data_IF_121189179602
#
_entry.id   IF_121189179602
#
_cell.length_a   1.000
_cell.length_b   1.000
_cell.length_c   1.000
_cell.angle_alpha   90.00
_cell.angle_beta   90.00
_cell.angle_gamma   90.00
#
_symmetry.space_group_name_H-M   'P 1'
#
loop_
_entity.id
_entity.type
_entity.pdbx_description
1 polymer ?
#
# COMPACT_ATOMS: atom_id res chain seq x y z
N UNK A 1 15.00 -19.84 -24.39
CA UNK A 1 14.61 -20.18 -22.75
C UNK A 1 14.27 -18.95 -22.33
N UNK A 2 12.75 -18.98 -22.90
CA UNK A 2 11.69 -17.53 -22.68
C UNK A 2 11.42 -17.49 -21.08
N UNK A 3 11.63 -16.52 -20.55
CA UNK A 3 11.37 -16.35 -19.57
C UNK A 3 9.79 -15.83 -19.14
N UNK A 4 9.00 -16.57 -19.23
CA UNK A 4 7.07 -16.21 -19.38
C UNK A 4 7.26 -14.75 -18.17
N UNK A 5 6.44 -14.20 -18.42
CA UNK A 5 6.13 -12.61 -17.27
C UNK A 5 5.30 -13.88 -16.25
N UNK A 6 5.27 -13.93 -15.53
CA UNK A 6 3.99 -14.27 -14.70
C UNK A 6 3.35 -13.49 -14.58
N UNK A 7 2.49 -13.10 -15.20
CA UNK A 7 1.17 -12.02 -15.02
C UNK A 7 0.35 -12.74 -13.79
N UNK A 8 0.20 -12.24 -12.82
CA UNK A 8 -0.47 -12.50 -11.30
C UNK A 8 -1.71 -11.54 -12.04
N UNK A 9 -2.70 -12.29 -12.14
CA UNK A 9 -4.56 -11.13 -12.22
C UNK A 9 -4.49 -11.36 -11.17
N UNK A 10 -4.78 -9.89 -10.69
CA UNK A 10 -5.06 -8.96 -10.12
C UNK A 10 -6.80 -9.31 -9.56
N UNK A 11 -6.96 -9.77 -8.45
CA UNK A 11 -8.07 -10.30 -8.26
C UNK A 11 -8.88 -8.93 -8.09
N UNK A 12 -10.20 -8.76 -9.22
CA UNK A 12 -11.13 -7.49 -9.32
C UNK A 12 -12.18 -7.92 -8.23
N UNK A 13 -11.99 -8.38 -7.23
CA UNK A 13 -13.31 -7.71 -6.34
C UNK A 13 -13.22 -6.42 -5.56
N UNK A 14 -14.65 -5.97 -5.58
CA UNK A 14 -15.60 -5.61 -4.92
C UNK A 14 -15.78 -5.21 -3.96
N UNK A 15 -16.74 -3.86 -3.36
CA UNK A 15 -17.02 -3.68 -2.00
C UNK A 15 -15.82 -2.19 -2.00
N UNK A 16 -16.83 -0.79 -1.56
CA UNK A 16 -15.57 -0.12 -1.06
C UNK A 16 -15.89 -0.86 0.71
N UNK A 17 -15.32 -1.10 0.93
CA UNK A 17 -14.74 -1.93 2.26
C UNK A 17 -14.95 -0.70 3.22
N UNK A 18 -15.39 -0.30 4.36
CA UNK A 18 -15.19 0.70 5.15
C UNK A 18 -13.76 0.63 5.24
N UNK A 19 -12.96 1.34 5.22
CA UNK A 19 -11.60 1.42 5.19
C UNK A 19 -11.48 1.73 6.99
N UNK A 20 -11.12 0.82 7.80
CA UNK A 20 -10.83 0.97 8.99
C UNK A 20 -9.35 0.99 9.20
N UNK A 21 -8.91 1.91 10.22
CA UNK A 21 -7.73 1.95 10.83
C UNK A 21 -7.02 1.05 10.94
N UNK A 22 -5.93 0.85 10.70
CA UNK A 22 -4.83 -0.64 10.63
C UNK A 22 -4.61 -0.70 12.32
N UNK A 23 -4.35 0.32 12.90
CA UNK A 23 -4.27 0.34 14.55
C UNK A 23 -5.01 -0.17 15.63
N UNK A 24 -6.64 0.36 14.63
CA UNK A 24 -7.82 0.21 15.37
C UNK A 24 -8.41 -1.16 14.85
N UNK A 25 -8.23 -1.70 13.91
CA UNK A 25 -8.13 -3.31 13.85
C UNK A 25 -7.28 -4.34 14.59
N UNK A 26 -5.83 -3.97 15.06
CA UNK A 26 -5.17 -4.43 15.76
C UNK A 26 -5.94 -4.85 17.41
N UNK A 27 -6.26 -3.65 17.61
CA UNK A 27 -7.04 -3.61 19.07
C UNK A 27 -8.59 -4.62 19.03
N UNK A 28 -9.03 -4.75 17.65
CA UNK A 28 -9.99 -5.99 17.57
C UNK A 28 -11.44 -4.53 17.46
N UNK A 29 -11.20 -3.64 17.20
CA UNK A 29 -12.17 -2.66 16.75
C UNK A 29 -11.95 -2.31 15.75
N UNK A 30 -13.34 -1.91 15.17
CA UNK A 30 -13.75 -1.52 12.90
C UNK A 30 -14.45 -0.27 13.22
N UNK A 31 -13.39 0.86 13.95
CA UNK A 31 -14.28 1.97 13.44
C UNK A 31 -13.76 2.57 12.17
N UNK A 32 -14.94 3.25 11.59
CA UNK A 32 -14.37 3.88 10.29
C UNK A 32 -13.78 5.25 9.92
N UNK A 33 -12.48 5.19 9.67
CA UNK A 33 -11.47 6.09 9.75
C UNK A 33 -11.53 7.09 9.18
N UNK A 34 -13.06 7.55 8.73
CA UNK A 34 -13.58 9.08 8.26
C UNK A 34 -13.53 9.73 9.36
N UNK A 35 -12.77 10.90 9.92
CA UNK A 35 -12.42 12.18 10.84
C UNK A 35 -13.10 11.31 12.20
N UNK A 36 -12.24 9.92 12.68
CA UNK A 36 -12.24 9.60 13.97
C UNK A 36 -10.90 9.81 14.43
N UNK A 37 -10.82 10.26 15.90
CA UNK A 37 -9.72 10.51 16.69
C UNK A 37 -9.87 8.69 17.11
N UNK A 38 -8.44 8.10 16.67
CA UNK A 38 -7.74 6.94 17.09
C UNK A 38 -7.83 6.88 18.82
N UNK A 39 -8.34 6.64 19.40
CA UNK A 39 -7.75 6.35 21.04
C UNK A 39 -6.35 5.68 21.15
N UNK A 40 -6.04 4.36 20.06
CA UNK A 40 -4.81 4.12 19.97
C UNK A 40 -3.65 4.39 19.15
N UNK A 41 -3.98 5.71 18.87
CA UNK A 41 -3.02 6.55 18.14
C UNK A 41 -1.62 6.62 18.60
N UNK A 42 -1.78 6.67 19.81
CA UNK A 42 -0.49 6.84 20.55
C UNK A 42 0.16 4.98 21.59
N UNK A 43 -0.94 4.62 21.14
CA UNK A 43 -0.29 2.68 21.42
C UNK A 43 0.66 2.52 21.59
N UNK A 44 1.57 1.97 22.46
CA UNK A 44 2.83 1.33 22.31
C UNK A 44 2.70 0.02 22.17
N UNK A 45 1.90 -0.87 21.96
CA UNK A 45 1.43 -2.63 22.11
C UNK A 45 2.69 -2.61 21.05
N UNK A 46 3.35 -4.31 21.05
CA UNK A 46 4.25 -4.74 19.64
C UNK A 46 3.19 -4.43 18.35
N UNK A 47 2.07 -4.69 18.64
CA UNK A 47 1.69 -4.90 17.05
C UNK A 47 1.56 -3.58 16.61
N UNK A 48 1.05 -2.37 17.74
CA UNK A 48 1.19 -1.41 16.99
C UNK A 48 2.47 -0.95 17.00
N UNK A 49 3.83 -1.52 17.26
CA UNK A 49 4.84 -0.34 17.35
C UNK A 49 5.16 -0.96 15.52
N UNK A 50 4.86 -2.81 15.43
CA UNK A 50 5.59 -3.39 14.29
C UNK A 50 4.24 -3.17 13.29
N UNK A 51 2.89 -2.79 13.44
CA UNK A 51 2.35 -2.01 12.60
C UNK A 51 2.62 -0.43 12.19
N UNK A 52 3.23 0.23 13.09
CA UNK A 52 4.03 1.97 12.21
C UNK A 52 5.22 1.10 11.76
N UNK A 53 6.36 0.21 11.90
CA UNK A 53 7.33 0.01 11.40
C UNK A 53 7.01 -0.33 9.31
N UNK A 54 5.57 -1.51 9.75
CA UNK A 54 5.36 -2.27 8.33
C UNK A 54 5.05 -0.64 7.82
N UNK A 55 4.59 0.02 8.01
CA UNK A 55 3.50 1.06 7.08
C UNK A 55 4.61 2.34 6.66
N UNK A 56 6.14 2.64 7.45
CA UNK A 56 7.61 3.04 6.87
C UNK A 56 7.96 2.36 6.03
N UNK A 57 8.03 0.96 5.98
CA UNK A 57 8.45 0.59 5.02
C UNK A 57 7.85 0.62 3.80
N UNK A 58 6.34 0.64 4.00
CA UNK A 58 5.28 0.43 2.58
C UNK A 58 5.62 1.41 1.90
N UNK A 59 5.64 2.89 2.65
CA UNK A 59 5.57 4.10 1.86
C UNK A 59 7.16 4.23 1.15
N UNK A 60 8.07 3.65 1.85
CA UNK A 60 9.45 3.72 1.30
C UNK A 60 9.18 2.56 0.08
N UNK A 61 8.88 1.26 0.01
CA UNK A 61 8.69 0.40 -1.34
C UNK A 61 7.60 1.37 -2.00
N UNK A 62 6.82 1.73 -1.74
CA UNK A 62 5.80 2.50 -3.03
C UNK A 62 6.05 3.83 -3.22
N UNK A 63 7.32 5.14 -2.89
CA UNK A 63 8.40 5.82 -3.23
C UNK A 63 9.03 5.12 -4.32
N UNK A 64 9.53 3.96 -4.12
CA UNK A 64 10.54 2.85 -5.37
C UNK A 64 10.30 2.87 -6.44
N UNK A 65 9.03 2.18 -5.89
CA UNK A 65 8.14 1.61 -7.52
C UNK A 65 7.39 2.35 -8.54
N UNK A 66 7.10 4.16 -7.76
CA UNK A 66 6.46 4.92 -8.53
C UNK A 66 7.83 5.77 -8.89
N UNK A 67 8.67 6.09 -8.48
CA UNK A 67 10.58 6.12 -9.19
C UNK A 67 10.45 5.12 -10.65
N UNK A 68 10.65 3.81 -10.95
CA UNK A 68 11.05 2.98 -11.21
C UNK A 68 9.89 3.00 -12.46
N UNK A 69 8.70 3.01 -12.11
CA UNK A 69 7.70 3.31 -12.98
C UNK A 69 7.45 4.55 -14.04
N UNK A 70 7.74 5.49 -13.00
CA UNK A 70 8.13 6.95 -14.08
C UNK A 70 9.14 6.70 -14.85
N UNK A 71 10.35 5.92 -14.27
CA UNK A 71 11.52 6.73 -15.50
C UNK A 71 11.51 5.35 -16.59
N UNK A 72 10.33 4.28 -16.10
CA UNK A 72 10.66 2.78 -17.45
C UNK A 72 9.48 4.06 -18.56
N UNK A 73 8.72 4.82 -18.18
CA UNK A 73 7.49 5.40 -19.13
C UNK A 73 8.41 6.48 -19.71
N UNK A 74 9.58 7.03 -19.07
CA UNK A 74 10.42 8.10 -19.66
C UNK A 74 11.11 7.62 -21.06
N UNK A 75 11.43 6.49 -20.64
CA UNK A 75 12.10 4.77 -21.63
C UNK A 75 11.22 4.82 -23.16
N UNK A 76 10.02 4.28 -22.55
CA UNK A 76 9.34 4.17 -23.45
C UNK A 76 8.45 4.90 -24.02
N UNK A 77 8.63 6.01 -23.78
CA UNK A 77 8.16 7.30 -24.62
C UNK A 77 9.33 7.83 -25.57
N UNK A 78 10.30 7.28 -25.09
CA UNK A 78 11.87 8.17 -25.88
C UNK A 78 11.98 7.30 -27.40
N UNK A 79 11.01 6.12 -27.28
CA UNK A 79 11.18 5.73 -28.74
C UNK A 79 9.95 5.41 -29.83
N UNK A 80 9.11 6.22 -29.40
CA UNK A 80 8.00 6.70 -29.89
C UNK A 80 8.48 8.24 -30.87
N UNK A 81 8.91 8.29 -31.97
CA UNK A 81 8.44 9.46 -32.69
C UNK A 81 8.60 8.94 -34.40
N UNK A 82 7.04 8.93 -34.57
CA UNK A 82 6.39 8.39 -35.61
C UNK A 82 5.60 10.07 -36.49
#
# INVERSE_FOLDING_TARGET
MDQGIVSYPRPRLQARENSTARIVRTHGYTYRKTNHRCKYERCECLLCQLTRVSRLIMRHQQRLWRHLKDARRREEGRGTCW
#
